data_IF_629250731371
#
_entry.id   IF_629250731371
#
_cell.length_a   1.000
_cell.length_b   1.000
_cell.length_c   1.000
_cell.angle_alpha   90.00
_cell.angle_beta   90.00
_cell.angle_gamma   90.00
#
_symmetry.space_group_name_H-M   'P 1'
#
loop_
_entity.id
_entity.type
_entity.pdbx_description
1 polymer ?
#
# COMPACT_ATOMS: atom_id res chain seq x y z
N UNK A 1 -15.87 14.57 -6.25
CA UNK A 1 -15.40 14.38 -7.27
C UNK A 1 -14.30 13.28 -7.64
N UNK A 2 -13.85 12.51 -8.85
CA UNK A 2 -13.00 11.53 -8.69
C UNK A 2 -12.01 11.71 -9.86
N UNK A 3 -10.62 11.39 -9.26
CA UNK A 3 -9.57 11.89 -9.95
C UNK A 3 -8.53 10.21 -10.19
N UNK A 4 -8.25 10.10 -11.17
CA UNK A 4 -7.02 9.24 -11.65
C UNK A 4 -5.54 10.49 -10.62
N UNK A 5 -5.02 9.79 -9.67
CA UNK A 5 -3.80 10.04 -8.87
C UNK A 5 -2.61 9.37 -9.56
N UNK A 6 -1.49 9.76 -10.15
CA UNK A 6 -0.27 9.62 -9.99
C UNK A 6 0.84 9.72 -9.39
N UNK A 7 1.86 9.36 -9.13
CA UNK A 7 2.67 9.70 -8.13
C UNK A 7 4.06 8.70 -9.38
N UNK A 8 5.01 10.21 -9.47
CA UNK A 8 6.44 9.97 -10.08
C UNK A 8 7.48 9.60 -9.14
N UNK A 9 8.38 9.15 -8.85
CA UNK A 9 9.09 8.87 -8.01
C UNK A 9 10.21 10.11 -8.49
N UNK A 10 11.41 11.28 -7.96
CA UNK A 10 12.20 11.68 -8.41
C UNK A 10 13.64 11.23 -7.95
N UNK A 11 13.29 10.47 -7.37
CA UNK A 11 14.70 9.40 -6.87
C UNK A 11 14.50 8.25 -6.37
N UNK A 12 15.04 7.60 -5.97
CA UNK A 12 15.01 6.19 -5.40
C UNK A 12 14.34 6.28 -4.71
N UNK A 13 12.83 5.80 -3.99
CA UNK A 13 12.29 6.10 -3.41
C UNK A 13 12.23 4.34 -2.16
N UNK A 14 12.33 4.72 -0.46
CA UNK A 14 12.30 3.86 0.30
C UNK A 14 10.79 3.87 0.94
N UNK A 15 9.98 2.59 0.91
CA UNK A 15 8.91 2.15 1.80
C UNK A 15 9.17 1.40 2.86
N UNK A 16 9.23 1.87 4.12
CA UNK A 16 9.30 1.01 4.90
C UNK A 16 8.53 0.04 5.36
N UNK A 17 9.37 -1.03 5.59
CA UNK A 17 8.74 -2.38 6.23
C UNK A 17 8.66 -2.53 8.11
N UNK A 18 8.65 -3.71 8.20
CA UNK A 18 8.68 -3.52 10.11
C UNK A 18 10.42 -3.95 10.23
N UNK A 19 11.27 -4.08 9.31
CA UNK A 19 12.68 -4.12 9.66
C UNK A 19 13.21 -2.69 9.57
N UNK A 20 13.82 -2.70 10.88
CA UNK A 20 14.31 -0.62 10.73
C UNK A 20 15.53 -0.95 10.89
N UNK A 21 16.33 0.14 10.57
CA UNK A 21 17.79 0.07 11.13
C UNK A 21 18.00 -0.02 13.04
N UNK A 22 19.25 -0.94 12.83
CA UNK A 22 19.47 -0.91 14.37
C UNK A 22 20.59 -2.53 14.51
N UNK A 23 21.38 -2.78 15.75
CA UNK A 23 21.60 -4.08 16.24
C UNK A 23 20.45 -5.20 15.88
N UNK A 24 21.53 -6.55 15.51
CA UNK A 24 20.87 -7.83 15.44
C UNK A 24 19.94 -8.20 16.54
N UNK A 25 18.27 -7.53 16.53
CA UNK A 25 17.33 -8.09 17.28
C UNK A 25 16.03 -8.22 16.83
N UNK A 26 15.10 -8.49 17.31
CA UNK A 26 13.56 -9.49 16.25
C UNK A 26 13.26 -8.45 14.88
N UNK A 27 13.01 -6.97 14.92
CA UNK A 27 12.96 -5.91 14.30
C UNK A 27 13.75 -5.17 13.71
N UNK A 28 15.35 -5.48 13.83
CA UNK A 28 16.48 -4.43 13.66
C UNK A 28 17.35 -5.26 13.15
N UNK A 29 17.92 -5.07 11.77
CA UNK A 29 18.65 -5.33 10.93
C UNK A 29 19.74 -4.53 10.47
N UNK A 30 20.93 -5.68 9.75
CA UNK A 30 21.77 -4.35 9.06
C UNK A 30 21.62 -4.83 7.60
N UNK A 31 20.52 -5.50 6.93
CA UNK A 31 20.29 -5.08 5.85
C UNK A 31 18.59 -4.65 5.63
N UNK A 32 18.14 -3.68 5.19
CA UNK A 32 16.77 -3.06 5.15
C UNK A 32 16.53 -3.03 3.89
N UNK A 33 15.28 -3.60 3.51
CA UNK A 33 14.65 -3.49 1.99
C UNK A 33 13.68 -2.93 2.00
N UNK A 34 13.35 -1.49 1.15
CA UNK A 34 12.15 -1.04 1.09
C UNK A 34 10.98 -2.12 0.23
N UNK A 35 9.68 -1.76 0.52
CA UNK A 35 8.60 -2.41 0.16
C UNK A 35 8.74 -1.98 -1.48
N UNK A 36 7.85 -2.32 -1.98
CA UNK A 36 7.69 -2.09 -3.63
C UNK A 36 6.83 -1.27 -3.97
N UNK A 37 5.70 -1.08 -2.62
CA UNK A 37 4.92 -0.47 -2.30
C UNK A 37 4.39 0.36 -1.63
N UNK A 38 4.10 1.21 -1.63
CA UNK A 38 3.89 1.82 -0.05
C UNK A 38 2.15 1.41 0.30
N UNK A 39 2.06 1.29 1.95
CA UNK A 39 0.97 1.29 2.07
C UNK A 39 -0.09 2.25 1.94
N UNK A 40 -1.58 1.66 1.97
CA UNK A 40 -2.38 2.32 1.95
C UNK A 40 -3.08 3.74 3.21
N UNK A 41 -2.22 3.59 4.09
CA UNK A 41 -2.30 4.15 5.26
C UNK A 41 -1.30 5.17 5.51
N UNK A 42 -0.29 5.05 4.44
CA UNK A 42 0.74 5.91 4.03
C UNK A 42 0.31 6.91 2.61
N UNK A 43 -0.57 5.95 1.87
CA UNK A 43 -1.15 7.32 0.93
C UNK A 43 -2.26 7.92 1.35
N UNK A 44 -3.42 7.87 2.47
CA UNK A 44 -4.51 8.33 3.13
C UNK A 44 -3.11 9.24 3.95
N UNK A 45 -2.57 9.56 4.78
CA UNK A 45 -1.56 10.42 5.38
C UNK A 45 -1.11 11.23 4.51
N UNK A 46 -0.88 11.03 2.89
CA UNK A 46 -0.24 12.13 2.05
C UNK A 46 -1.43 12.66 1.71
N UNK A 47 -2.73 12.19 1.10
CA UNK A 47 -3.39 12.99 0.52
C UNK A 47 -4.03 14.21 1.68
N UNK A 48 -4.46 13.41 2.80
CA UNK A 48 -4.62 14.32 4.14
C UNK A 48 -3.40 15.57 5.00
N UNK A 49 -2.47 15.13 4.31
CA UNK A 49 -1.81 16.02 4.43
C UNK A 49 -1.66 17.59 3.48
N UNK A 50 -1.28 16.93 1.96
CA UNK A 50 -1.74 17.55 1.22
C UNK A 50 -3.08 18.39 0.89
N UNK A 51 -4.31 17.68 1.77
CA UNK A 51 -5.71 18.97 1.49
C UNK A 51 -5.69 19.57 2.45
N UNK A 52 -4.69 19.22 3.40
CA UNK A 52 -4.09 20.72 4.73
C UNK A 52 -3.12 21.85 4.26
N UNK A 53 -2.30 21.32 3.34
CA UNK A 53 -1.47 22.42 3.10
C UNK A 53 -2.31 22.91 1.99
N UNK A 54 -2.89 22.36 1.02
CA UNK A 54 -3.73 22.98 -0.09
C UNK A 54 -4.75 24.22 0.40
N UNK A 55 -5.42 23.88 1.41
CA UNK A 55 -6.35 24.33 2.47
C UNK A 55 -5.82 25.49 3.09
N UNK A 56 -4.09 25.59 2.99
CA UNK A 56 -3.64 26.92 3.93
C UNK A 56 -3.81 26.68 5.65
N UNK A 57 -4.02 25.46 5.57
CA UNK A 57 -4.61 24.78 7.28
C UNK A 57 -3.28 24.76 8.03
N UNK A 58 -2.23 23.77 7.42
CA UNK A 58 -1.15 23.38 7.60
C UNK A 58 0.38 24.55 7.70
N UNK A 59 0.37 25.23 8.71
CA UNK A 59 1.78 25.94 8.60
C UNK A 59 2.82 25.46 8.63
N UNK A 60 4.47 25.95 8.59
CA UNK A 60 5.66 25.25 8.71
C UNK A 60 5.83 26.66 10.07
N UNK A 61 5.98 26.13 11.60
CA UNK A 61 6.45 26.99 12.39
C UNK A 61 8.12 26.49 12.96
N UNK A 62 8.62 27.11 13.55
CA UNK A 62 9.93 27.02 13.75
C UNK A 62 10.07 26.14 14.43
N UNK A 63 9.09 24.80 15.05
CA UNK A 63 9.10 23.72 16.12
C UNK A 63 8.17 22.62 14.90
N UNK A 64 8.39 22.70 14.10
CA UNK A 64 7.92 21.90 12.53
C UNK A 64 6.53 22.59 12.17
N UNK A 65 5.46 21.63 11.63
CA UNK A 65 4.07 21.87 10.98
C UNK A 65 3.36 21.57 11.70
N UNK A 66 2.02 22.40 12.06
CA UNK A 66 1.23 22.86 12.76
C UNK A 66 -0.19 22.64 12.20
N UNK A 67 -1.50 22.28 12.97
CA UNK A 67 -2.91 22.61 12.44
C UNK A 67 -3.06 23.84 13.15
N UNK A 68 -3.40 25.08 12.62
CA UNK A 68 -3.61 26.53 12.70
C UNK A 68 -5.18 26.18 13.41
N UNK A 69 -5.94 26.16 12.55
CA UNK A 69 -7.74 25.80 12.86
C UNK A 69 -7.80 24.39 12.59
N UNK A 70 -7.83 23.92 14.01
CA UNK A 70 -8.53 22.05 14.14
C UNK A 70 -9.51 22.44 13.61
N UNK A 71 -10.77 22.91 14.00
CA UNK A 71 -12.32 22.22 13.88
C UNK A 71 -12.38 22.63 11.99
N UNK A 72 -11.63 23.48 11.27
CA UNK A 72 -11.56 23.44 9.95
C UNK A 72 -10.72 22.35 9.31
N UNK A 73 -9.60 21.76 9.99
CA UNK A 73 -8.83 20.64 9.76
C UNK A 73 -9.68 19.43 9.91
N UNK A 74 -10.50 19.05 11.00
CA UNK A 74 -11.56 17.86 11.50
C UNK A 74 -12.60 17.67 10.30
N UNK A 75 -13.25 19.04 9.40
CA UNK A 75 -13.96 18.60 8.83
C UNK A 75 -13.00 17.98 7.73
N UNK A 76 -12.55 18.48 7.16
CA UNK A 76 -11.84 18.48 6.11
C UNK A 76 -11.09 17.08 5.80
N UNK A 77 -10.06 16.83 6.81
CA UNK A 77 -9.26 15.55 6.84
C UNK A 77 -9.95 14.13 7.76
N UNK A 78 -10.93 14.58 8.72
CA UNK A 78 -11.44 13.76 9.77
C UNK A 78 -10.51 13.82 10.83
N UNK A 79 -11.02 13.47 12.45
CA UNK A 79 -10.23 13.41 13.79
C UNK A 79 -9.48 12.58 13.98
N UNK A 80 -10.10 10.81 13.24
CA UNK A 80 -9.18 9.78 14.17
C UNK A 80 -8.44 9.16 13.32
N UNK A 81 -7.25 8.93 14.00
CA UNK A 81 -5.95 8.11 13.75
C UNK A 81 -6.84 6.92 12.95
N UNK A 82 -6.26 6.28 12.08
CA UNK A 82 -6.55 5.42 11.33
C UNK A 82 -6.33 3.44 12.08
N UNK A 83 -7.78 3.43 12.16
CA UNK A 83 -8.04 1.99 12.88
C UNK A 83 -8.66 0.87 12.19
N UNK A 84 -8.42 -0.73 12.11
CA UNK A 84 -8.83 -1.24 11.58
C UNK A 84 -10.59 -1.62 12.01
N UNK A 85 -11.00 -1.53 13.39
CA UNK A 85 -11.85 -2.34 14.35
C UNK A 85 -12.71 -1.29 14.19
N UNK A 86 -12.72 -0.21 14.00
CA UNK A 86 -14.04 0.68 13.90
C UNK A 86 -14.18 1.63 12.55
N UNK A 87 -15.36 2.12 12.62
CA UNK A 87 -15.69 3.11 11.70
C UNK A 87 -15.21 4.60 11.98
N UNK A 88 -14.61 5.12 10.77
CA UNK A 88 -13.74 6.33 11.02
C UNK A 88 -14.42 7.36 9.91
N UNK A 89 -14.24 9.00 10.73
CA UNK A 89 -13.77 9.80 9.93
C UNK A 89 -13.14 10.03 9.15
N UNK A 90 -13.24 9.97 7.64
CA UNK A 90 -12.55 10.67 6.84
C UNK A 90 -12.45 12.24 5.85
N UNK A 91 -13.30 12.82 6.77
CA UNK A 91 -13.42 14.34 6.39
C UNK A 91 -13.92 14.21 5.12
N UNK A 92 -13.65 14.87 4.04
CA UNK A 92 -13.76 15.28 2.48
C UNK A 92 -13.88 13.50 1.78
N UNK A 93 -12.73 13.29 2.16
CA UNK A 93 -12.64 11.70 1.43
C UNK A 93 -13.73 10.98 1.51
N UNK A 94 -14.22 10.24 0.41
CA UNK A 94 -15.64 9.35 -0.03
C UNK A 94 -14.65 7.75 -0.03
N UNK A 95 -13.56 7.67 -1.25
CA UNK A 95 -12.87 6.40 -1.47
C UNK A 95 -11.54 6.73 -1.83
N UNK A 96 -10.73 5.37 -1.68
CA UNK A 96 -9.19 5.53 -2.35
C UNK A 96 -9.38 3.79 -2.98
N UNK A 97 -9.48 3.99 -3.79
CA UNK A 97 -8.75 2.15 -4.42
C UNK A 97 -7.47 1.85 -4.30
N UNK A 98 -7.12 0.30 -4.41
CA UNK A 98 -5.80 0.25 -4.64
C UNK A 98 -4.88 1.05 -5.38
N UNK A 99 -3.86 0.67 -5.02
CA UNK A 99 -2.61 1.67 -5.25
C UNK A 99 -1.69 0.19 -6.80
N UNK A 100 -2.16 0.66 -7.65
CA UNK A 100 -1.77 -0.04 -8.86
C UNK A 100 -0.77 0.71 -9.81
N UNK A 101 0.20 0.04 -10.96
CA UNK A 101 1.08 0.95 -11.30
C UNK A 101 0.41 0.83 -12.80
N UNK A 102 0.94 2.43 -13.23
CA UNK A 102 0.09 2.85 -15.12
C UNK A 102 1.96 2.63 -15.52
N UNK A 103 2.06 2.36 -17.03
CA UNK A 103 3.24 2.82 -17.73
C UNK A 103 2.18 3.03 -18.92
N UNK A 104 2.76 4.05 -20.07
CA UNK A 104 1.63 4.28 -20.99
C UNK A 104 0.41 4.20 -21.60
N UNK A 105 -0.22 4.36 -20.18
CA UNK A 105 -1.55 4.40 -19.97
C UNK A 105 -2.25 2.82 -19.37
N UNK A 106 -1.35 1.55 -19.67
CA UNK A 106 -1.64 0.66 -19.33
C UNK A 106 -1.57 0.50 -18.00
N UNK A 107 -2.27 -0.24 -16.99
CA UNK A 107 -2.49 -0.12 -15.85
C UNK A 107 -1.97 -1.61 -15.38
N UNK A 108 -1.38 -1.97 -14.59
CA UNK A 108 -0.65 -2.82 -13.96
C UNK A 108 -1.02 -3.49 -12.72
N UNK A 109 -1.45 -4.31 -12.17
CA UNK A 109 -1.66 -4.89 -10.93
C UNK A 109 -0.33 -5.98 -10.47
N UNK A 110 -0.45 -6.47 -9.31
CA UNK A 110 -0.01 -7.84 -9.00
C UNK A 110 -0.80 -8.90 -8.86
N UNK A 111 -0.39 -9.48 -9.51
CA UNK A 111 -1.37 -11.32 -9.09
C UNK A 111 -0.34 -12.73 -9.51
N UNK A 112 -0.53 -13.18 -8.53
CA UNK A 112 -0.49 -14.41 -8.78
C UNK A 112 0.20 -15.41 -9.99
N UNK A 113 0.79 -15.91 -10.48
CA UNK A 113 0.83 -16.62 -11.72
C UNK A 113 0.69 -18.07 -11.91
N UNK A 114 -1.17 -17.62 -11.49
CA UNK A 114 -1.94 -18.75 -11.37
C UNK A 114 -2.66 -19.19 -12.85
N UNK A 115 -2.18 -17.99 -13.60
CA UNK A 115 -2.86 -18.54 -15.43
C UNK A 115 -1.94 -19.05 -16.32
N UNK A 116 -0.59 -19.39 -15.08
CA UNK A 116 0.26 -20.23 -16.03
C UNK A 116 -0.06 -21.96 -15.41
N UNK A 117 -0.67 -21.96 -14.76
CA UNK A 117 -0.63 -23.35 -13.74
C UNK A 117 -2.58 -23.77 -13.95
N UNK A 118 -2.68 -24.89 -13.43
CA UNK A 118 -3.89 -25.62 -13.73
C UNK A 118 -4.22 -26.75 -12.34
N UNK A 119 -5.16 -25.61 -11.53
CA UNK A 119 -5.71 -26.53 -9.95
C UNK A 119 -6.58 -27.55 -10.55
N UNK A 120 -6.25 -28.48 -10.05
CA UNK A 120 -7.06 -29.93 -10.43
C UNK A 120 -6.99 -30.77 -9.25
N UNK A 121 -8.04 -30.92 -8.18
CA UNK A 121 -7.99 -32.45 -7.31
C UNK A 121 -7.07 -31.40 -6.09
N UNK A 122 -6.77 -30.57 -5.51
CA UNK A 122 -5.82 -29.91 -4.35
C UNK A 122 -4.23 -30.05 -5.09
N UNK A 123 -4.49 -29.67 -6.07
CA UNK A 123 -2.95 -29.89 -6.63
C UNK A 123 -3.04 -28.37 -7.98
N UNK A 124 -2.07 -27.96 -7.64
CA UNK A 124 -1.16 -26.73 -8.48
C UNK A 124 -0.22 -27.51 -10.06
N UNK A 125 -0.90 -27.73 -11.03
CA UNK A 125 -0.35 -28.56 -11.96
C UNK A 125 0.46 -27.52 -13.07
N UNK A 126 1.65 -27.75 -13.08
CA UNK A 126 2.57 -26.64 -13.75
C UNK A 126 3.32 -26.13 -12.76
N UNK A 127 3.02 -25.82 -11.56
CA UNK A 127 3.77 -25.01 -10.24
C UNK A 127 5.20 -25.40 -10.16
N UNK A 128 6.25 -24.53 -10.79
CA UNK A 128 7.31 -24.84 -10.68
C UNK A 128 7.81 -23.96 -9.35
N UNK A 129 8.57 -24.67 -8.16
CA UNK A 129 9.18 -24.59 -6.95
C UNK A 129 10.43 -23.61 -7.23
N UNK A 130 10.71 -23.64 -8.80
CA UNK A 130 12.21 -22.36 -9.41
C UNK A 130 11.53 -21.15 -9.53
N UNK A 131 10.42 -20.68 -10.04
CA UNK A 131 10.03 -19.57 -10.38
C UNK A 131 9.35 -19.17 -8.97
N UNK A 132 9.41 -17.70 -8.57
CA UNK A 132 8.32 -17.39 -8.38
C UNK A 132 7.27 -16.62 -8.63
N UNK A 133 5.98 -17.53 -8.26
CA UNK A 133 4.65 -17.14 -8.58
C UNK A 133 4.17 -15.93 -7.96
N UNK A 134 5.00 -15.64 -7.17
CA UNK A 134 4.12 -14.04 -7.08
C UNK A 134 4.69 -12.97 -7.90
N UNK A 135 5.81 -13.28 -8.58
CA UNK A 135 6.81 -12.01 -9.30
C UNK A 135 6.03 -11.81 -10.63
N UNK A 136 4.56 -11.20 -10.68
CA UNK A 136 3.71 -11.15 -11.81
C UNK A 136 3.58 -10.14 -11.44
N UNK A 137 3.22 -9.32 -12.47
CA UNK A 137 2.17 -8.07 -13.12
C UNK A 137 1.58 -8.07 -14.28
N UNK A 138 0.29 -8.48 -14.11
CA UNK A 138 -0.45 -8.49 -15.00
C UNK A 138 -1.22 -6.86 -15.65
N UNK A 139 -0.88 -6.61 -16.85
CA UNK A 139 -2.18 -5.32 -17.18
C UNK A 139 -3.36 -5.45 -17.24
N UNK A 140 -4.30 -5.27 -16.59
CA UNK A 140 -5.62 -4.98 -16.61
C UNK A 140 -6.06 -5.04 -18.26
N UNK A 141 -5.41 -4.10 -19.17
CA UNK A 141 -6.02 -3.37 -20.18
C UNK A 141 -5.25 -4.79 -21.88
N UNK A 142 -4.08 -4.78 -21.21
CA UNK A 142 -4.11 -5.57 -22.32
C UNK A 142 -3.04 -7.04 -22.05
N UNK A 143 -3.45 -7.40 -20.78
CA UNK A 143 -3.15 -8.71 -20.83
C UNK A 143 -1.57 -9.43 -21.02
N UNK A 144 -0.79 -8.57 -21.13
CA UNK A 144 0.81 -8.48 -21.09
C UNK A 144 0.97 -8.28 -19.53
N UNK A 145 1.97 -9.51 -19.42
CA UNK A 145 2.77 -9.86 -17.99
C UNK A 145 4.18 -9.03 -17.81
N UNK A 146 4.19 -8.77 -16.59
CA UNK A 146 5.71 -8.17 -16.15
C UNK A 146 6.05 -8.92 -15.11
N UNK A 147 7.20 -9.23 -14.68
CA UNK A 147 8.17 -9.86 -13.56
C UNK A 147 8.51 -7.87 -12.87
N UNK A 148 9.03 -7.99 -11.65
CA UNK A 148 9.69 -7.04 -10.89
C UNK A 148 10.55 -6.65 -11.47
N UNK A 149 11.42 -7.34 -12.01
CA UNK A 149 12.60 -6.49 -12.58
C UNK A 149 12.56 -5.54 -14.15
N UNK A 150 11.21 -6.22 -14.66
CA UNK A 150 11.05 -4.83 -15.88
C UNK A 150 10.01 -4.01 -14.95
N UNK A 151 10.63 -3.49 -14.14
CA UNK A 151 9.47 -2.41 -13.10
C UNK A 151 10.22 -1.78 -12.71
N UNK A 152 10.87 -2.17 -11.55
CA UNK A 152 11.92 -1.85 -10.04
C UNK A 152 13.28 -2.30 -10.58
N UNK A 153 14.20 -0.91 -10.61
CA UNK A 153 15.90 -1.37 -9.92
C UNK A 153 16.03 -0.54 -8.87
N UNK A 154 16.70 -2.00 -8.10
CA UNK A 154 17.60 -2.04 -6.72
C UNK A 154 18.29 -1.35 -7.19
N UNK A 155 18.45 -0.38 -5.66
CA UNK A 155 19.62 0.77 -5.82
C UNK A 155 19.87 1.05 -4.36
N UNK A 156 21.40 -0.33 -4.14
CA UNK A 156 21.82 -0.23 -3.14
C UNK A 156 22.46 0.99 -2.33
N UNK A 157 22.45 1.03 -1.24
CA UNK A 157 23.09 2.09 -0.30
C UNK A 157 23.57 1.63 0.90
N UNK A 158 24.74 2.35 1.42
CA UNK A 158 25.66 1.84 2.30
C UNK A 158 25.61 3.33 3.23
N UNK A 159 25.24 2.89 4.29
CA UNK A 159 25.12 4.46 5.71
C UNK A 159 25.55 3.88 6.82
N UNK A 160 26.29 5.10 7.37
CA UNK A 160 27.02 5.10 8.85
C UNK A 160 26.66 5.85 9.67
N UNK A 161 25.57 5.23 10.97
CA UNK A 161 25.34 6.45 11.88
C UNK A 161 26.53 7.13 12.53
N UNK A 162 26.63 7.93 12.27
CA UNK A 162 27.79 8.74 13.26
C UNK A 162 27.28 8.93 14.89
N UNK A 163 28.09 8.64 15.68
CA UNK A 163 27.65 8.68 16.95
C UNK A 163 27.16 7.44 17.80
N UNK A 164 27.76 6.41 17.43
CA UNK A 164 26.90 5.41 17.95
C UNK A 164 28.14 4.40 18.11
N UNK A 165 28.32 4.40 19.56
CA UNK A 165 29.50 3.64 20.00
C UNK A 165 29.70 1.69 19.91
N UNK A 166 28.63 1.47 18.94
CA UNK A 166 28.59 -0.44 18.75
C UNK A 166 28.02 0.11 17.25
N UNK A 167 28.89 -0.46 15.81
CA UNK A 167 27.77 -0.98 14.64
C UNK A 167 27.02 0.04 14.25
N UNK A 168 26.86 1.09 13.51
CA UNK A 168 26.42 1.99 12.90
C UNK A 168 26.72 1.55 11.53
N UNK A 169 26.13 0.89 10.87
CA UNK A 169 26.98 0.07 9.59
C UNK A 169 25.58 -0.18 9.28
N UNK A 170 25.53 0.37 7.99
CA UNK A 170 23.79 -0.39 7.33
C UNK A 170 23.72 -0.59 5.84
N UNK A 171 23.13 -1.58 5.12
CA UNK A 171 22.91 -1.59 3.47
C UNK A 171 21.26 -1.33 4.14
N UNK A 172 21.00 -0.44 2.78
CA UNK A 172 19.82 0.05 2.55
C UNK A 172 19.44 -0.70 0.79
N UNK A 173 18.58 -0.89 0.53
CA UNK A 173 17.89 -1.40 -0.94
C UNK A 173 16.33 -0.21 -1.28
N UNK A 174 16.91 0.96 -1.48
CA UNK A 174 15.52 1.60 -2.37
C UNK A 174 15.39 1.43 -3.44
N UNK A 175 14.32 1.68 -4.39
CA UNK A 175 14.20 1.11 -5.78
C UNK A 175 13.71 2.72 -6.23
N UNK A 176 14.37 2.41 -7.93
CA UNK A 176 13.62 3.30 -9.02
C UNK A 176 12.45 2.68 -9.94
N UNK A 177 11.80 3.10 -10.58
CA UNK A 177 10.63 3.05 -11.59
C UNK A 177 11.57 3.05 -13.01
N UNK A 178 11.14 1.60 -13.88
CA UNK A 178 11.39 1.54 -15.38
C UNK A 178 10.80 2.17 -16.16
N UNK A 179 10.97 2.45 -17.16
CA UNK A 179 10.16 2.79 -18.60
C UNK A 179 8.81 3.73 -18.49
N UNK A 180 8.83 5.11 -17.44
CA UNK A 180 8.01 5.79 -17.44
C UNK A 180 6.90 5.04 -16.32
N UNK A 181 7.26 3.98 -15.72
CA UNK A 181 6.29 3.71 -14.85
C UNK A 181 5.78 4.50 -13.58
N UNK A 182 4.81 4.77 -13.24
CA UNK A 182 4.26 5.48 -11.92
C UNK A 182 3.27 4.78 -10.90
N UNK A 183 3.58 5.02 -9.69
CA UNK A 183 2.51 4.56 -9.05
C UNK A 183 1.01 5.50 -9.29
N UNK A 184 -0.24 4.66 -9.38
CA UNK A 184 -1.49 5.32 -9.09
C UNK A 184 -2.65 4.76 -8.44
N UNK A 185 -3.39 5.59 -8.19
CA UNK A 185 -4.81 5.32 -7.68
C UNK A 185 -6.25 6.14 -8.22
N UNK A 186 -7.28 5.62 -8.14
CA UNK A 186 -8.47 6.62 -7.98
C UNK A 186 -8.45 6.97 -6.65
N UNK A 187 -9.03 8.28 -6.56
CA UNK A 187 -9.85 8.63 -5.42
C UNK A 187 -11.07 9.63 -5.81
N UNK A 188 -11.79 9.16 -4.60
CA UNK A 188 -13.42 10.39 -4.49
C UNK A 188 -13.27 10.87 -3.36
N UNK A 189 -13.37 12.38 -3.65
CA UNK A 189 -13.47 13.37 -2.35
C UNK A 189 -14.31 14.35 -3.07
N UNK A 190 -14.71 15.15 -1.84
CA UNK A 190 -15.72 16.47 -1.91
C UNK A 190 -14.17 17.91 -1.80
N UNK A 191 -13.21 17.42 -2.49
CA UNK A 191 -12.33 18.86 -2.35
C UNK A 191 -11.80 18.90 -3.89
N UNK A 192 -11.38 19.99 -4.26
CA UNK A 192 -10.50 19.83 -5.30
C UNK A 192 -9.06 19.98 -5.22
N UNK A 193 -8.97 18.47 -5.77
CA UNK A 193 -7.03 18.35 -5.30
C UNK A 193 -6.56 18.71 -6.77
N UNK A 194 -5.40 19.69 -5.96
CA UNK A 194 -4.40 20.14 -6.83
C UNK A 194 -2.87 19.56 -7.34
N UNK A 195 -2.35 19.45 -8.35
CA UNK A 195 -1.40 18.98 -9.00
C UNK A 195 0.10 19.48 -7.93
N UNK A 196 1.02 18.51 -7.33
CA UNK A 196 2.00 19.16 -6.14
C UNK A 196 3.53 18.09 -6.40
N UNK A 197 3.72 18.56 -5.56
CA UNK A 197 5.12 17.94 -5.27
C UNK A 197 5.15 17.44 -3.96
N UNK A 198 4.50 16.01 -3.40
CA UNK A 198 4.75 15.64 -2.41
C UNK A 198 5.94 14.49 -1.45
N UNK A 199 5.99 14.44 -0.62
CA UNK A 199 7.03 13.50 0.59
C UNK A 199 6.05 12.10 0.63
N UNK A 200 6.13 10.60 0.42
CA UNK A 200 5.42 9.62 0.90
C UNK A 200 6.41 8.68 1.16
N UNK A 201 6.53 7.58 2.12
CA UNK A 201 7.39 6.37 2.64
C UNK A 201 8.19 7.47 3.38
N UNK A 202 9.04 6.31 3.92
CA UNK A 202 10.41 6.74 4.72
C UNK A 202 11.20 7.94 4.19
N UNK A 203 12.25 7.97 5.56
CA UNK A 203 13.63 9.47 4.24
C UNK A 203 12.74 10.12 3.78
N UNK A 204 11.42 10.60 3.73
CA UNK A 204 10.77 11.70 2.86
C UNK A 204 10.94 11.65 1.11
N UNK A 205 11.03 10.77 0.91
CA UNK A 205 11.08 10.48 -0.50
C UNK A 205 10.03 11.08 -1.47
N UNK A 206 10.47 11.61 -2.49
CA UNK A 206 9.84 12.92 -3.24
C UNK A 206 9.28 12.26 -4.28
N UNK A 207 7.70 12.43 -4.76
CA UNK A 207 7.37 12.62 -5.49
C UNK A 207 6.90 13.65 -6.54
N UNK A 208 6.83 13.55 -7.67
CA UNK A 208 5.36 14.45 -9.02
C UNK A 208 4.56 13.85 -8.57
N UNK A 209 3.48 14.74 -8.00
CA UNK A 209 1.98 14.14 -7.93
C UNK A 209 1.25 14.76 -8.87
N UNK A 210 0.47 13.85 -10.08
CA UNK A 210 -0.15 14.26 -11.06
C UNK A 210 -1.79 13.80 -10.95
N UNK A 211 -2.78 14.57 -11.55
CA UNK A 211 -3.98 14.54 -10.57
C UNK A 211 -4.89 14.87 -12.23
N UNK A 212 -5.84 14.07 -12.64
CA UNK A 212 -6.72 14.01 -13.80
C UNK A 212 -7.73 13.43 -13.24
N UNK A 213 -8.84 14.54 -13.52
CA UNK A 213 -10.27 14.09 -13.53
C UNK A 213 -10.83 12.38 -14.51
N UNK A 214 -11.59 11.61 -13.55
CA UNK A 214 -11.58 10.67 -14.51
C UNK A 214 -12.65 9.91 -14.05
N UNK A 215 -13.50 8.86 -14.46
CA UNK A 215 -14.53 8.30 -13.57
C UNK A 215 -14.54 6.74 -13.80
N UNK A 216 -13.31 6.49 -14.34
CA UNK A 216 -12.75 5.01 -14.19
C UNK A 216 -12.60 4.36 -12.70
N UNK A 217 -12.74 2.96 -12.71
CA UNK A 217 -12.03 2.33 -11.56
C UNK A 217 -11.49 1.15 -12.00
N UNK A 218 -10.31 0.54 -10.49
CA UNK A 218 -9.77 -0.57 -10.78
C UNK A 218 -10.23 -1.79 -11.19
N UNK A 219 -11.07 -2.17 -12.21
CA UNK A 219 -11.94 -2.87 -12.71
C UNK A 219 -10.72 -4.32 -13.44
N UNK A 220 -10.68 -5.38 -12.38
CA UNK A 220 -10.27 -6.37 -12.80
C UNK A 220 -11.15 -7.82 -12.68
N UNK A 221 -11.60 -8.65 -14.03
CA UNK A 221 -12.04 -9.71 -13.18
C UNK A 221 -11.32 -10.82 -13.77
N UNK A 222 -11.16 -11.91 -12.71
CA UNK A 222 -9.98 -12.95 -13.18
C UNK A 222 -11.48 -14.05 -14.12
N UNK A 223 -10.42 -14.26 -15.21
CA UNK A 223 -11.32 -15.45 -16.00
C UNK A 223 -11.98 -16.48 -16.23
N UNK A 224 -10.63 -17.04 -14.18
CA UNK A 224 -11.01 -18.31 -14.16
C UNK A 224 -12.07 -18.40 -12.67
N UNK A 225 -12.86 -17.29 -12.58
CA UNK A 225 -13.82 -17.24 -11.30
C UNK A 225 -13.01 -16.97 -10.27
N UNK A 226 -11.68 -17.05 -9.81
CA UNK A 226 -11.01 -16.98 -8.57
C UNK A 226 -11.45 -15.41 -7.81
N UNK A 227 -11.50 -15.68 -6.91
CA UNK A 227 -11.25 -14.45 -6.08
C UNK A 227 -9.72 -13.93 -5.71
N UNK A 228 -9.32 -12.92 -6.25
CA UNK A 228 -8.21 -12.24 -6.56
C UNK A 228 -8.27 -11.21 -5.53
N UNK A 229 -7.30 -10.48 -4.22
CA UNK A 229 -7.25 -9.43 -3.65
C UNK A 229 -6.45 -8.13 -4.37
N UNK A 230 -6.93 -6.96 -4.78
CA UNK A 230 -6.39 -6.14 -5.30
C UNK A 230 -5.75 -4.89 -4.71
N UNK A 231 -6.16 -5.37 -2.86
CA UNK A 231 -5.26 -4.61 -2.02
C UNK A 231 -4.69 -5.91 -0.84
N UNK A 232 -3.83 -5.45 -0.21
CA UNK A 232 -3.32 -6.43 1.15
C UNK A 232 -4.72 -6.45 1.98
N UNK A 233 -5.13 -7.54 2.58
CA UNK A 233 -6.14 -7.43 2.78
C UNK A 233 -6.37 -8.21 4.32
N UNK A 234 -7.30 -7.51 4.55
CA UNK A 234 -6.81 -8.05 6.61
C UNK A 234 -8.16 -9.14 6.90
N UNK A 235 -7.11 -10.65 6.92
CA UNK A 235 -8.56 -11.50 7.02
C UNK A 235 -7.60 -12.27 8.41
N UNK A 236 -9.33 -12.16 9.39
CA UNK A 236 -8.74 -12.78 10.69
C UNK A 236 -9.57 -14.19 10.98
N UNK A 237 -9.92 -15.20 9.79
CA UNK A 237 -10.26 -15.98 9.85
C UNK A 237 -9.64 -17.33 9.56
N UNK A 238 -9.37 -18.65 9.66
CA UNK A 238 -8.76 -19.46 8.92
C UNK A 238 -8.72 -19.77 7.66
N UNK A 239 -7.72 -19.85 6.32
CA UNK A 239 -8.44 -19.45 5.27
C UNK A 239 -7.98 -21.16 4.92
N UNK A 240 -7.61 -22.37 5.62
CA UNK A 240 -7.71 -23.71 5.59
C UNK A 240 -9.56 -24.30 5.63
N UNK A 241 -10.40 -23.54 5.89
CA UNK A 241 -11.32 -24.13 6.65
C UNK A 241 -12.22 -23.27 5.41
N UNK A 242 -12.37 -21.90 4.51
CA UNK A 242 -12.45 -21.08 4.08
C UNK A 242 -11.97 -21.02 2.91
N UNK A 243 -11.86 -21.50 1.94
CA UNK A 243 -11.45 -22.28 0.32
C UNK A 243 -11.03 -23.38 -0.08
N UNK A 244 -10.69 -24.05 -1.05
CA UNK A 244 -10.79 -25.21 -1.34
C UNK A 244 -9.67 -25.34 -2.03
N UNK A 245 -8.32 -23.72 -1.94
CA UNK A 245 -7.13 -23.79 -2.29
C UNK A 245 -6.95 -22.48 -2.15
N UNK A 246 -5.74 -21.99 -1.93
CA UNK A 246 -5.17 -20.08 -1.54
C UNK A 246 -3.72 -20.37 -2.45
N UNK A 247 -3.32 -18.94 -2.97
CA UNK A 247 -2.40 -18.77 -3.25
C UNK A 247 -1.95 -17.46 -2.43
N UNK A 248 -1.03 -17.44 -1.67
CA UNK A 248 -1.44 -16.29 -0.43
C UNK A 248 0.30 -16.12 -0.06
N UNK A 249 0.89 -14.73 0.16
CA UNK A 249 1.64 -14.19 0.65
C UNK A 249 1.37 -13.33 1.89
N UNK A 250 1.95 -13.25 2.80
CA UNK A 250 1.06 -12.00 4.39
C UNK A 250 2.09 -11.27 4.06
N UNK A 251 2.36 -9.97 4.30
CA UNK A 251 3.03 -8.60 4.55
C UNK A 251 2.22 -8.27 5.84
N UNK A 252 3.54 -8.19 6.40
CA UNK A 252 3.26 -7.27 7.83
C UNK A 252 3.01 -5.97 8.28
N UNK A 253 2.04 -5.71 9.10
CA UNK A 253 1.23 -4.40 9.35
C UNK A 253 1.54 -3.46 10.64
N UNK A 254 1.99 -2.22 10.52
CA UNK A 254 1.63 -1.45 11.55
C UNK A 254 1.24 -0.17 11.15
N UNK A 255 0.90 0.82 12.17
CA UNK A 255 -0.12 2.10 12.22
C UNK A 255 0.50 2.77 13.53
N UNK A 256 0.90 4.24 13.42
CA UNK A 256 1.38 5.01 14.72
C UNK A 256 0.61 5.09 15.18
N UNK A 257 0.64 5.25 16.69
CA UNK A 257 -0.34 5.06 17.67
C UNK A 257 0.34 6.47 18.76
N UNK A 258 -0.80 7.34 19.18
CA UNK A 258 0.03 8.84 19.80
C UNK A 258 0.33 7.73 21.47
N UNK A 259 1.44 8.43 22.22
CA UNK A 259 1.92 8.42 23.35
C UNK A 259 2.34 9.49 23.78
N UNK A 260 2.18 9.80 25.14
CA UNK A 260 2.36 10.64 26.07
C UNK A 260 3.97 10.57 26.52
N UNK A 261 4.82 11.11 26.40
CA UNK A 261 6.13 11.04 27.30
C UNK A 261 6.77 12.28 27.53
N UNK A 262 6.38 12.58 28.71
CA UNK A 262 6.57 13.63 29.48
C UNK A 262 6.10 15.28 29.03
N UNK A 263 4.85 15.07 29.00
CA UNK A 263 3.57 15.98 28.46
C UNK A 263 4.37 15.97 27.15
N UNK A 264 5.04 15.52 26.57
CA UNK A 264 5.23 16.15 25.01
C UNK A 264 4.55 14.97 24.29
N UNK A 265 3.59 14.85 23.13
CA UNK A 265 3.32 13.87 21.91
C UNK A 265 4.16 13.21 21.27
N UNK A 266 4.36 12.24 21.35
CA UNK A 266 5.31 11.31 20.97
C UNK A 266 4.73 10.10 19.86
N UNK A 267 5.05 9.86 18.65
CA UNK A 267 4.64 9.07 17.83
C UNK A 267 5.02 7.56 17.98
N UNK A 268 4.73 6.48 18.56
CA UNK A 268 5.29 4.89 18.54
C UNK A 268 4.41 4.17 17.57
N UNK A 269 4.92 3.24 16.54
CA UNK A 269 4.49 1.98 16.01
C UNK A 269 3.63 1.44 17.13
N UNK A 270 2.41 0.87 16.72
CA UNK A 270 1.52 -0.13 17.37
C UNK A 270 2.26 -1.31 17.91
N UNK A 271 2.27 -1.83 18.94
CA UNK A 271 2.47 -3.23 20.07
C UNK A 271 1.96 -4.19 19.15
N UNK A 272 1.01 -4.40 18.47
CA UNK A 272 0.56 -5.42 18.27
C UNK A 272 1.09 -5.69 16.51
N UNK A 273 1.52 -6.67 16.27
CA UNK A 273 2.02 -6.63 15.06
C UNK A 273 0.63 -7.78 14.15
N UNK A 274 0.03 -6.53 12.72
CA UNK A 274 -0.91 -7.49 12.61
C UNK A 274 -0.55 -7.86 11.21
N UNK A 275 -0.95 -9.21 10.70
CA UNK A 275 -0.51 -9.74 9.26
C UNK A 275 -1.39 -9.36 8.69
N UNK A 276 -1.61 -8.79 7.31
CA UNK A 276 -2.04 -8.95 5.97
C UNK A 276 -2.08 -9.53 4.80
N UNK A 277 -2.89 -10.30 4.47
CA UNK A 277 -2.72 -10.88 3.00
C UNK A 277 -2.26 -9.97 1.90
N UNK A 278 -0.79 -10.14 1.39
CA UNK A 278 -0.70 -9.18 0.04
C UNK A 278 -1.68 -9.23 -1.21
N UNK A 279 -1.61 -8.17 -1.58
CA UNK A 279 -2.19 -8.12 -2.92
C UNK A 279 -1.95 -9.06 -4.41
N UNK A 280 -2.28 -9.76 -4.91
CA UNK A 280 -2.84 -10.37 -5.92
C UNK A 280 -2.34 -12.10 -5.50
N UNK A 281 -2.70 -11.97 -4.46
CA UNK A 281 -3.38 -13.50 -3.45
C UNK A 281 -4.08 -13.72 -4.47
N UNK A 282 -4.66 -15.13 -4.13
CA UNK A 282 -6.08 -15.92 -5.00
C UNK A 282 -6.48 -16.98 -4.26
N UNK A 283 -7.86 -16.90 -4.39
CA UNK A 283 -8.46 -18.14 -3.37
C UNK A 283 -9.60 -18.81 -4.54
N UNK A 284 -9.63 -20.27 -4.67
CA UNK A 284 -10.51 -20.98 -5.39
C UNK A 284 -11.39 -21.21 -4.45
N UNK A 285 -12.60 -21.20 -4.86
CA UNK A 285 -13.97 -21.62 -4.67
C UNK A 285 -13.83 -20.84 -3.09
N UNK A 286 -13.51 -19.99 -2.57
CA UNK A 286 -13.99 -19.13 -1.60
C UNK A 286 -15.22 -19.37 -0.44
N UNK A 287 -15.80 -19.86 0.27
CA UNK A 287 -16.50 -19.57 1.18
C UNK A 287 -17.64 -18.29 1.53
N UNK A 288 -18.82 -18.36 1.41
CA UNK A 288 -19.29 -16.68 1.80
C UNK A 288 -18.66 -16.35 3.27
N UNK A 289 -18.30 -16.90 4.04
CA UNK A 289 -17.87 -16.49 4.99
C UNK A 289 -16.30 -16.33 5.13
N UNK A 290 -15.52 -16.56 3.97
CA UNK A 290 -14.56 -15.88 3.53
C UNK A 290 -14.73 -14.25 2.92
N UNK A 291 -15.91 -14.60 2.25
CA UNK A 291 -15.92 -13.06 1.44
C UNK A 291 -16.86 -12.17 2.33
N UNK A 292 -17.71 -12.42 3.26
CA UNK A 292 -18.15 -11.62 4.45
C UNK A 292 -16.68 -10.82 5.49
N UNK A 293 -15.71 -11.74 5.60
CA UNK A 293 -14.75 -11.20 6.60
C UNK A 293 -13.91 -10.67 5.57
N UNK A 294 -13.28 -10.44 4.09
CA UNK A 294 -13.03 -9.64 3.81
C UNK A 294 -14.58 -8.39 3.37
N UNK A 295 -14.92 -8.14 3.12
CA UNK A 295 -16.01 -7.68 2.96
C UNK A 295 -16.05 -6.16 4.05
N UNK A 296 -15.16 -5.65 4.19
CA UNK A 296 -15.32 -4.59 5.61
C UNK A 296 -15.29 -2.81 5.06
N UNK A 297 -16.75 -2.62 4.73
CA UNK A 297 -16.22 -1.24 4.36
C UNK A 297 -15.17 0.21 4.85
N UNK A 298 -15.00 -0.21 6.30
CA UNK A 298 -14.50 0.88 6.89
C UNK A 298 -12.77 0.98 6.08
N UNK A 299 -12.39 -0.42 5.70
CA UNK A 299 -10.95 -0.29 5.00
C UNK A 299 -11.31 -0.62 3.59
N UNK A 300 -12.05 -0.41 2.91
CA UNK A 300 -12.58 -0.95 1.74
C UNK A 300 -12.35 0.79 1.11
N UNK A 301 -13.42 1.69 2.16
CA UNK A 301 -12.69 2.76 2.00
C UNK A 301 -11.96 3.31 1.69
N UNK A 302 -10.97 3.19 2.55
CA UNK A 302 -9.41 3.37 2.25
C UNK A 302 -8.44 2.71 1.20
N UNK A 303 -9.21 1.58 0.33
CA UNK A 303 -8.19 0.75 -0.44
C UNK A 303 -7.61 -0.37 -0.26
N UNK A 304 -7.94 -1.07 1.13
CA UNK A 304 -7.79 -1.97 1.65
C UNK A 304 -9.17 -3.20 1.61
N UNK A 305 -8.89 -4.17 1.86
CA UNK A 305 -9.95 -4.92 1.35
C UNK A 305 -10.53 -5.38 0.22
N UNK A 306 -9.83 -4.67 -0.35
CA UNK A 306 -10.59 -4.61 -1.92
C UNK A 306 -10.34 -6.19 -3.01
N UNK A 307 -11.02 -6.67 -3.37
CA UNK A 307 -11.11 -7.85 -4.14
C UNK A 307 -12.17 -7.53 -5.29
N UNK A 308 -11.79 -8.90 -6.37
CA UNK A 308 -12.93 -8.81 -7.20
C UNK A 308 -13.00 -10.61 -7.26
N UNK A 309 -13.87 -10.67 -8.12
CA UNK A 309 -14.56 -12.51 -8.34
C UNK A 309 -14.91 -12.36 -9.73
N UNK A 310 -14.30 -12.97 -10.17
CA UNK A 310 -15.14 -13.31 -11.57
C UNK A 310 -16.25 -14.19 -11.88
N UNK A 311 -16.99 -13.97 -12.45
CA UNK A 311 -17.84 -15.26 -12.94
C UNK A 311 -17.37 -16.11 -13.58
N UNK A 312 -18.45 -17.31 -13.08
CA UNK A 312 -17.86 -19.02 -13.41
C UNK A 312 -18.48 -19.32 -14.16
#
# INVERSE_FOLDING_TARGET
MRYLVTLKPLKPFFFGGDITFGELTKNSNYLVHSRLFPQQTAILGMIRKEILIQSKLLTTKRQGEWVDDKSSATKLVGDTKFSFNQEQNFGVLKSISPIFLIQNSNRFIKKVDIDSCTYQKGLLKGYDPKKDIYDNYISIDTKQTKNMSDIFIPIEQIGIKKNSDKKGYFKKTSYLLKDDFQFAFYIELDFELQKSFITLGAEQSMFKMDIQKSNQELDYYDKNGYLTLLSDSYIDIPIRDNCEFAITSEISFSFLVNKFKDNEKVFKKHNKEYFFYEKGSVFINPTPQLIENINKPNLQKIGYNIFTQGEK
#
